data_IF_817839587902
#
_entry.id   IF_817839587902
#
_cell.length_a   1.000
_cell.length_b   1.000
_cell.length_c   1.000
_cell.angle_alpha   90.00
_cell.angle_beta   90.00
_cell.angle_gamma   90.00
#
_symmetry.space_group_name_H-M   'P 1'
#
loop_
_entity.id
_entity.type
_entity.pdbx_description
1 polymer ?
#
# COMPACT_ATOMS: atom_id res chain seq x y z
N UNK A 1 12.26 0.00 3.99
CA UNK A 1 12.21 0.33 2.62
C UNK A 1 10.68 -0.29 2.32
N UNK A 2 9.95 0.40 1.84
CA UNK A 2 8.59 -0.47 2.19
C UNK A 2 7.98 -0.51 0.77
N UNK A 3 6.49 -1.21 0.64
CA UNK A 3 6.50 -1.71 -0.57
C UNK A 3 6.70 -0.66 -2.04
N UNK A 4 6.75 -1.48 -3.40
CA UNK A 4 6.55 -0.59 -4.47
C UNK A 4 7.61 1.05 -4.14
N UNK A 5 8.33 1.31 -3.06
CA UNK A 5 8.90 2.31 -3.22
C UNK A 5 7.99 3.27 -2.13
N UNK A 6 7.06 2.98 -1.39
CA UNK A 6 6.14 3.95 -0.96
C UNK A 6 6.36 3.33 0.55
N UNK A 7 6.52 4.51 1.24
CA UNK A 7 7.36 4.71 2.66
C UNK A 7 6.64 5.11 3.61
N UNK A 8 5.46 5.97 3.19
CA UNK A 8 4.15 6.35 4.44
C UNK A 8 3.83 5.58 5.08
N UNK A 9 2.84 5.76 6.10
CA UNK A 9 2.11 4.57 6.94
C UNK A 9 0.93 4.66 6.48
N UNK A 10 0.54 4.52 5.20
CA UNK A 10 -1.03 4.19 4.42
C UNK A 10 -1.33 2.78 4.21
N UNK A 11 -2.30 2.98 4.09
CA UNK A 11 -3.14 1.37 4.23
C UNK A 11 -4.01 1.59 2.79
N UNK A 12 -3.47 0.57 2.02
CA UNK A 12 -3.85 0.43 1.04
C UNK A 12 -4.28 -1.43 -0.07
N UNK A 13 -5.43 -1.76 -0.55
CA UNK A 13 -5.70 -2.82 -0.76
C UNK A 13 -4.32 -3.32 -1.68
N UNK A 14 -3.88 -4.40 -1.38
CA UNK A 14 -2.73 -5.43 -1.89
C UNK A 14 -3.46 -7.26 -1.28
N UNK A 15 -2.97 -7.73 -2.42
CA UNK A 15 -3.21 -9.36 -2.30
C UNK A 15 -2.24 -9.74 -0.84
N UNK A 16 -2.50 -10.58 -0.05
CA UNK A 16 -2.49 -10.58 1.05
C UNK A 16 -2.58 -12.25 1.49
N UNK A 17 -2.16 -12.77 2.16
CA UNK A 17 -2.74 -14.46 2.74
C UNK A 17 -3.19 -13.89 4.06
N UNK A 18 -4.03 -14.42 4.43
CA UNK A 18 -5.07 -14.62 5.63
C UNK A 18 -5.47 -15.71 6.45
N UNK A 19 -4.50 -15.19 7.89
CA UNK A 19 -5.00 -17.21 8.83
C UNK A 19 -5.89 -16.33 9.88
N UNK A 20 -5.50 -17.16 10.95
CA UNK A 20 -6.67 -16.93 12.30
C UNK A 20 -6.20 -15.69 12.57
N UNK A 21 -5.19 -14.77 12.74
CA UNK A 21 -4.82 -13.46 13.33
C UNK A 21 -4.39 -12.42 12.66
N UNK A 22 -5.71 -12.33 11.09
CA UNK A 22 -5.95 -11.52 10.10
C UNK A 22 -4.44 -11.63 8.91
N UNK A 23 -4.22 -10.66 8.79
CA UNK A 23 -2.85 -10.59 7.51
C UNK A 23 -1.62 -11.55 8.56
N UNK A 24 -1.45 -12.35 7.46
CA UNK A 24 -0.05 -13.07 7.85
C UNK A 24 1.00 -13.21 7.03
N UNK A 25 1.06 -12.68 5.93
CA UNK A 25 1.61 -12.47 4.63
C UNK A 25 1.46 -11.52 3.67
N UNK A 26 2.28 -10.70 2.70
CA UNK A 26 1.73 -10.08 1.70
C UNK A 26 2.32 -10.85 0.70
N UNK A 27 1.62 -10.38 -1.10
CA UNK A 27 2.37 -11.38 -1.96
C UNK A 27 2.54 -10.19 -2.74
N UNK A 28 3.90 -9.94 -3.27
CA UNK A 28 4.66 -9.38 -4.22
C UNK A 28 4.06 -9.29 -5.43
N UNK A 29 3.53 -8.55 -6.07
CA UNK A 29 2.99 -8.43 -7.78
C UNK A 29 3.91 -8.12 -8.25
N UNK A 30 4.62 -8.22 -9.23
CA UNK A 30 5.65 -7.82 -10.46
C UNK A 30 4.31 -6.80 -10.81
N UNK A 31 4.75 -5.50 -10.47
CA UNK A 31 3.96 -4.06 -11.43
C UNK A 31 5.05 -3.86 -13.08
N UNK A 32 4.14 -3.95 -14.18
CA UNK A 32 4.98 -2.92 -14.99
C UNK A 32 5.07 -1.60 -14.83
N UNK A 33 5.94 -0.82 -15.16
CA UNK A 33 5.99 0.97 -14.72
C UNK A 33 5.05 1.47 -15.14
N UNK A 34 3.85 1.23 -15.69
CA UNK A 34 2.43 2.00 -15.54
C UNK A 34 1.79 1.97 -14.36
N UNK A 35 1.77 0.49 -14.14
CA UNK A 35 1.05 -0.16 -13.03
C UNK A 35 1.48 0.27 -11.65
N UNK A 36 3.08 0.27 -11.59
CA UNK A 36 3.62 0.91 -10.02
C UNK A 36 3.57 2.84 -10.09
N UNK A 37 3.34 3.08 -11.55
CA UNK A 37 2.78 4.68 -11.10
C UNK A 37 1.76 5.12 -11.24
N UNK A 38 0.65 4.16 -11.25
CA UNK A 38 -0.94 4.34 -11.04
C UNK A 38 -0.94 3.94 -9.57
N UNK A 39 -0.22 2.73 -8.78
CA UNK A 39 -0.49 2.69 -7.47
C UNK A 39 0.37 3.22 -6.64
N UNK A 40 1.66 4.22 -7.14
CA UNK A 40 1.82 5.20 -6.41
C UNK A 40 1.09 6.15 -6.21
N UNK A 41 0.47 6.50 -7.14
CA UNK A 41 -0.23 7.76 -7.45
C UNK A 41 -1.54 7.59 -6.80
N UNK A 42 -1.77 6.43 -6.02
CA UNK A 42 -3.57 6.26 -5.46
C UNK A 42 -2.79 5.92 -3.84
N UNK A 43 -1.41 5.69 -3.76
CA UNK A 43 -0.92 5.71 -2.61
C UNK A 43 -1.25 7.44 -2.24
N UNK A 44 -0.34 8.28 -2.70
CA UNK A 44 0.10 9.72 -2.57
C UNK A 44 -1.54 10.11 -2.26
N UNK A 45 -2.68 9.89 -3.08
CA UNK A 45 -4.04 10.08 -2.55
C UNK A 45 -4.16 10.18 -1.35
N UNK A 46 -4.31 8.78 -0.87
CA UNK A 46 -4.71 7.60 0.55
C UNK A 46 -3.81 8.61 1.38
N UNK A 47 -2.55 8.99 1.44
CA UNK A 47 -1.26 9.83 2.29
C UNK A 47 -2.07 11.81 2.59
N UNK A 48 -2.19 12.01 1.87
CA UNK A 48 -2.74 13.39 1.42
C UNK A 48 -4.06 13.67 1.87
N UNK A 49 -4.96 12.84 2.55
CA UNK A 49 -6.12 12.69 3.22
C UNK A 49 -5.63 12.16 4.75
N UNK A 50 -4.73 10.66 4.74
CA UNK A 50 -4.63 10.43 6.36
C UNK A 50 -3.92 11.25 7.21
N UNK A 51 -2.72 11.59 6.71
CA UNK A 51 -1.94 12.67 7.13
C UNK A 51 -2.58 13.81 8.27
N UNK A 52 -3.84 14.14 7.43
CA UNK A 52 -4.52 15.67 8.21
C UNK A 52 -5.29 14.56 9.22
N UNK A 53 -5.83 13.17 9.17
CA UNK A 53 -6.51 13.40 10.58
C UNK A 53 -6.18 13.19 11.76
N UNK A 54 -6.81 13.59 12.80
CA UNK A 54 -6.31 13.86 14.67
C UNK A 54 -6.91 12.93 15.32
N UNK A 55 -6.40 12.20 15.75
CA UNK A 55 -7.18 11.12 16.58
C UNK A 55 -6.58 11.42 18.14
#
# INVERSE_FOLDING_TARGET
MGLYGINEEIFLSIPCVLGRNGVSDIVKVNLNSEEEALFKKSADTLWNVQKELMF
#
